data_IF_705452419867
#
_entry.id   IF_705452419867
#
_cell.length_a   1.000
_cell.length_b   1.000
_cell.length_c   1.000
_cell.angle_alpha   90.00
_cell.angle_beta   90.00
_cell.angle_gamma   90.00
#
_symmetry.space_group_name_H-M   'P 1'
#
loop_
_entity.id
_entity.type
_entity.pdbx_description
1 polymer ?
#
# COMPACT_ATOMS: atom_id res chain seq x y z
N UNK A 1 -3.36 -19.73 -92.95
CA UNK A 1 -3.68 -21.40 -93.40
C UNK A 1 -2.76 -21.39 -91.61
N UNK A 2 -3.64 -21.72 -90.69
CA UNK A 2 -4.02 -22.90 -90.04
C UNK A 2 -3.08 -23.26 -88.84
N UNK A 3 -3.55 -23.00 -87.52
CA UNK A 3 -3.39 -23.89 -86.70
C UNK A 3 -2.28 -24.85 -86.56
N UNK A 4 -1.40 -24.68 -85.27
CA UNK A 4 -0.75 -25.49 -84.62
C UNK A 4 0.39 -24.90 -83.86
N UNK A 5 0.37 -24.11 -82.80
CA UNK A 5 1.13 -23.63 -81.39
C UNK A 5 0.62 -23.54 -80.36
N UNK A 6 -0.55 -23.77 -80.42
CA UNK A 6 -1.04 -23.65 -78.19
C UNK A 6 -0.86 -25.04 -78.17
N UNK A 7 0.37 -25.68 -77.76
CA UNK A 7 0.91 -26.64 -77.15
C UNK A 7 2.03 -25.87 -76.25
N UNK A 8 1.94 -25.43 -75.32
CA UNK A 8 3.23 -25.10 -74.33
C UNK A 8 2.70 -24.43 -73.38
N UNK A 9 1.67 -24.81 -72.52
CA UNK A 9 1.69 -24.54 -70.80
C UNK A 9 0.72 -25.59 -70.27
N UNK A 10 1.15 -26.70 -70.58
CA UNK A 10 0.84 -28.53 -70.05
C UNK A 10 1.44 -29.36 -69.36
N UNK A 11 1.97 -28.40 -67.98
CA UNK A 11 2.41 -28.83 -66.79
C UNK A 11 2.92 -28.43 -66.15
N UNK A 12 1.76 -27.97 -64.96
CA UNK A 12 1.73 -27.30 -63.73
C UNK A 12 0.31 -27.54 -62.89
N UNK A 13 -0.80 -28.10 -63.68
CA UNK A 13 -2.16 -28.68 -63.15
C UNK A 13 -2.60 -30.19 -62.11
N UNK A 14 -1.50 -29.76 -61.07
CA UNK A 14 -1.40 -31.02 -60.20
C UNK A 14 -1.33 -30.41 -58.56
N UNK A 15 -2.29 -29.91 -58.04
CA UNK A 15 -2.73 -29.36 -56.79
C UNK A 15 -3.33 -28.82 -56.33
N UNK A 16 -4.96 -29.39 -57.07
CA UNK A 16 -5.93 -29.36 -56.87
C UNK A 16 -6.89 -29.56 -55.79
N UNK A 17 -6.57 -29.37 -54.56
CA UNK A 17 -7.34 -29.77 -53.14
C UNK A 17 -8.28 -29.06 -52.61
N UNK A 18 -9.52 -28.95 -52.52
CA UNK A 18 -10.54 -27.92 -52.58
C UNK A 18 -10.60 -26.97 -50.94
N UNK A 19 -11.17 -25.54 -51.28
CA UNK A 19 -11.57 -24.99 -50.72
C UNK A 19 -13.27 -24.60 -51.00
N UNK A 20 -13.96 -25.47 -50.06
CA UNK A 20 -15.45 -24.78 -50.09
C UNK A 20 -15.44 -23.52 -49.26
N UNK A 21 -16.24 -22.82 -50.44
CA UNK A 21 -17.04 -21.61 -50.37
C UNK A 21 -17.83 -20.51 -49.06
N UNK A 22 -17.84 -19.66 -49.42
CA UNK A 22 -18.69 -18.30 -48.72
C UNK A 22 -19.64 -17.84 -49.36
N UNK A 23 -20.68 -17.82 -48.66
CA UNK A 23 -22.06 -16.92 -49.10
C UNK A 23 -22.87 -17.48 -47.66
N UNK A 24 -23.47 -16.23 -47.59
CA UNK A 24 -23.43 -14.68 -47.23
C UNK A 24 -24.38 -14.14 -46.43
N UNK A 25 -24.01 -12.65 -46.09
CA UNK A 25 -24.70 -11.76 -45.57
C UNK A 25 -25.18 -12.20 -43.63
N UNK A 26 -24.32 -11.69 -42.99
CA UNK A 26 -25.31 -11.03 -41.84
C UNK A 26 -24.70 -10.17 -41.52
N UNK A 27 -25.56 -8.85 -41.12
CA UNK A 27 -25.40 -7.45 -40.54
C UNK A 27 -24.58 -7.50 -39.71
N UNK A 28 -24.02 -6.15 -40.05
CA UNK A 28 -22.67 -5.70 -38.55
C UNK A 28 -23.58 -5.03 -37.87
N UNK A 29 -23.92 -5.59 -37.07
CA UNK A 29 -24.98 -5.28 -35.47
C UNK A 29 -23.90 -4.70 -34.82
N UNK A 30 -23.92 -2.84 -35.45
CA UNK A 30 -22.82 -2.23 -34.15
C UNK A 30 -23.39 -2.38 -32.63
N UNK A 31 -22.90 -2.96 -31.74
CA UNK A 31 -22.88 -2.77 -30.22
C UNK A 31 -22.13 -2.15 -29.99
N UNK A 32 -23.11 -0.41 -29.49
CA UNK A 32 -22.77 0.17 -28.46
C UNK A 32 -22.07 -0.34 -27.24
N UNK A 33 -21.32 0.44 -26.81
CA UNK A 33 -21.16 0.08 -25.06
C UNK A 33 -20.87 -0.84 -24.72
N UNK A 34 -19.53 -1.57 -24.65
CA UNK A 34 -19.43 -2.20 -23.80
C UNK A 34 -17.76 -1.81 -22.66
N UNK A 35 -17.78 -1.39 -21.68
CA UNK A 35 -16.71 -1.15 -20.77
C UNK A 35 -15.78 -2.27 -21.24
N UNK A 36 -14.17 -1.61 -21.79
CA UNK A 36 -12.88 -2.36 -21.58
C UNK A 36 -12.90 -3.46 -20.90
N UNK A 37 -13.56 -4.53 -21.58
CA UNK A 37 -12.69 -5.60 -20.33
C UNK A 37 -11.12 -5.99 -21.21
N UNK A 38 -9.94 -6.09 -20.04
CA UNK A 38 -8.78 -6.22 -20.54
C UNK A 38 -8.61 -7.54 -20.46
N UNK A 39 -7.98 -7.83 -21.49
CA UNK A 39 -6.91 -9.19 -21.49
C UNK A 39 -6.09 -9.23 -19.91
N UNK A 40 -6.57 -10.04 -18.77
CA UNK A 40 -5.24 -9.85 -17.39
C UNK A 40 -5.54 -11.48 -17.54
N UNK A 41 -3.95 -11.76 -17.19
CA UNK A 41 -3.65 -12.66 -16.07
C UNK A 41 -3.61 -12.78 -14.72
N UNK A 42 -3.12 -13.21 -13.69
CA UNK A 42 -3.18 -12.62 -12.43
C UNK A 42 -1.40 -13.26 -11.77
N UNK A 43 -0.89 -12.81 -11.05
CA UNK A 43 0.57 -13.38 -10.01
C UNK A 43 -0.44 -14.52 -9.63
N UNK A 44 0.56 -15.63 -9.54
CA UNK A 44 0.05 -17.28 -9.07
C UNK A 44 0.02 -16.77 -7.54
N UNK A 45 1.30 -16.23 -6.76
CA UNK A 45 1.79 -16.61 -5.59
C UNK A 45 0.98 -15.29 -4.77
N UNK A 46 0.00 -15.00 -3.83
CA UNK A 46 -0.08 -13.86 -2.93
C UNK A 46 0.82 -13.10 -1.69
N UNK A 47 1.67 -14.16 -1.60
CA UNK A 47 2.44 -14.21 -0.27
C UNK A 47 1.99 -13.82 1.07
N UNK A 48 1.57 -13.04 1.11
CA UNK A 48 0.00 -13.18 2.70
C UNK A 48 -1.08 -13.15 2.86
N UNK A 49 -2.00 -13.38 3.34
CA UNK A 49 -3.58 -13.38 3.61
C UNK A 49 -3.93 -11.70 3.56
N UNK A 50 -3.05 -10.80 3.69
CA UNK A 50 -3.16 -9.48 4.02
C UNK A 50 -3.00 -8.53 2.72
N UNK A 51 -2.20 -9.37 1.53
CA UNK A 51 -2.05 -8.75 0.25
C UNK A 51 -3.37 -9.95 -1.08
N UNK A 52 -3.23 -8.78 -1.84
CA UNK A 52 -3.88 -9.14 -3.32
C UNK A 52 -2.94 -9.77 -3.90
N UNK A 53 -3.90 -10.89 -5.18
CA UNK A 53 -2.54 -11.14 -6.21
C UNK A 53 -2.51 -9.54 -6.90
N UNK A 54 -1.62 -9.77 -7.48
CA UNK A 54 -1.73 -8.50 -8.91
C UNK A 54 -1.53 -9.06 -10.22
N UNK A 55 -2.88 -7.76 -11.25
CA UNK A 55 -3.07 -8.28 -12.45
C UNK A 55 -1.44 -8.05 -13.25
N UNK A 56 -1.59 -8.64 -14.22
CA UNK A 56 -0.63 -9.12 -15.09
C UNK A 56 -1.51 -8.68 -16.98
N UNK A 57 -0.61 -7.76 -17.46
CA UNK A 57 0.96 -7.36 -17.51
C UNK A 57 0.83 -6.05 -16.53
N UNK A 58 1.64 -6.20 -15.59
CA UNK A 58 1.79 -4.98 -15.08
C UNK A 58 1.69 -3.55 -15.04
N UNK A 59 0.99 -2.95 -14.50
CA UNK A 59 0.58 -1.71 -15.06
C UNK A 59 0.69 -0.08 -13.58
N UNK A 60 2.15 0.26 -13.67
CA UNK A 60 2.69 1.22 -12.58
C UNK A 60 1.43 2.11 -12.80
N UNK A 61 1.28 2.79 -11.24
CA UNK A 61 0.45 4.01 -10.91
C UNK A 61 0.67 5.16 -11.85
N UNK A 62 -0.62 5.96 -11.94
CA UNK A 62 -0.37 6.59 -13.00
C UNK A 62 -0.11 7.90 -12.25
N UNK A 63 0.46 7.88 -10.95
CA UNK A 63 0.78 8.71 -10.15
C UNK A 63 2.12 8.06 -9.30
N UNK A 64 2.83 7.38 -10.04
CA UNK A 64 4.01 6.63 -9.70
C UNK A 64 4.89 7.48 -9.28
N UNK A 65 5.50 7.44 -8.15
CA UNK A 65 6.59 8.18 -7.16
C UNK A 65 6.16 9.30 -6.46
N UNK A 66 5.10 9.79 -6.60
CA UNK A 66 4.18 10.49 -5.90
C UNK A 66 3.97 10.63 -4.68
N UNK A 67 3.80 9.29 -3.70
CA UNK A 67 3.83 8.94 -2.51
C UNK A 67 5.29 9.29 -1.67
N UNK A 68 6.41 9.08 -2.24
CA UNK A 68 7.99 9.24 -2.23
C UNK A 68 8.17 10.60 -1.38
N UNK A 69 7.56 11.55 -2.71
CA UNK A 69 8.06 13.38 -2.47
C UNK A 69 7.05 13.50 -1.59
N UNK A 70 6.25 13.06 -0.72
CA UNK A 70 4.79 13.74 -0.30
C UNK A 70 4.71 12.95 1.34
N UNK A 71 4.84 12.05 1.40
CA UNK A 71 5.19 11.19 2.71
C UNK A 71 6.94 11.53 3.46
N UNK A 72 6.63 11.38 4.88
CA UNK A 72 7.92 12.08 5.57
C UNK A 72 8.93 10.79 5.72
N UNK A 73 8.16 9.51 5.96
CA UNK A 73 8.72 8.56 5.80
C UNK A 73 8.57 6.93 5.96
N UNK A 74 9.67 6.20 5.82
CA UNK A 74 9.57 5.18 4.89
C UNK A 74 8.49 4.46 5.58
N UNK A 75 8.75 4.40 6.81
CA UNK A 75 7.54 3.73 8.12
C UNK A 75 5.97 4.03 7.40
N UNK A 76 5.64 5.38 7.28
CA UNK A 76 4.45 6.23 6.82
C UNK A 76 3.91 5.40 5.32
N UNK A 77 5.17 5.28 4.27
CA UNK A 77 4.27 5.36 3.24
C UNK A 77 4.66 3.24 2.93
N UNK A 78 5.21 2.51 3.70
CA UNK A 78 4.44 0.97 3.99
C UNK A 78 3.23 1.07 4.88
N UNK A 79 3.22 1.85 5.67
CA UNK A 79 1.82 1.96 6.17
C UNK A 79 0.94 2.15 5.63
N UNK A 80 0.65 3.39 5.22
CA UNK A 80 -0.32 3.98 4.38
C UNK A 80 -0.48 3.13 3.00
N UNK A 81 -0.02 2.46 2.56
CA UNK A 81 0.05 1.26 0.98
C UNK A 81 -0.67 0.24 1.53
N UNK A 82 0.10 -0.72 2.42
CA UNK A 82 -0.18 -2.15 3.20
C UNK A 82 -1.43 -1.80 4.08
N UNK A 83 -2.01 -1.18 5.23
CA UNK A 83 -2.94 -0.77 5.65
C UNK A 83 -3.98 -0.11 4.55
N UNK A 84 -4.13 0.37 3.93
CA UNK A 84 -4.58 0.54 2.81
C UNK A 84 -5.51 -0.63 2.19
N UNK A 85 -4.34 -1.67 2.09
CA UNK A 85 -4.72 -3.20 1.63
C UNK A 85 -5.70 -3.46 2.33
N UNK A 86 -5.21 -3.54 3.42
CA UNK A 86 -5.95 -4.57 4.94
C UNK A 86 -7.52 -3.48 5.03
N UNK A 87 -8.10 -2.38 4.95
CA UNK A 87 -8.84 -1.36 4.78
C UNK A 87 -9.68 -1.98 3.75
N UNK A 88 -8.58 -2.24 2.46
CA UNK A 88 -9.84 -2.53 1.24
C UNK A 88 -10.57 -3.93 1.60
N UNK A 89 -9.55 -5.24 2.33
CA UNK A 89 -10.05 -6.65 2.59
C UNK A 89 -11.74 -6.55 3.14
N UNK A 90 -12.29 -5.71 3.68
CA UNK A 90 -13.50 -5.22 4.46
C UNK A 90 -14.62 -5.02 3.17
N UNK A 91 -14.11 -4.41 1.81
CA UNK A 91 -15.13 -4.33 0.85
C UNK A 91 -14.89 -5.49 -0.15
N UNK A 92 -13.95 -5.95 -0.25
CA UNK A 92 -12.59 -6.57 -1.67
C UNK A 92 -12.24 -7.18 -0.74
N UNK A 93 -12.61 -8.94 -0.62
CA UNK A 93 -12.32 -9.85 -0.72
C UNK A 93 -11.01 -10.31 -1.46
N UNK A 94 -9.63 -10.69 -1.18
CA UNK A 94 -8.63 -11.18 -1.84
C UNK A 94 -8.82 -12.05 -2.69
N UNK A 95 -10.01 -12.91 -2.23
CA UNK A 95 -10.24 -14.19 -3.18
C UNK A 95 -11.15 -14.03 -4.32
N UNK A 96 -11.85 -12.85 -4.42
CA UNK A 96 -12.30 -12.60 -5.67
C UNK A 96 -12.00 -11.60 -6.24
N UNK A 97 -10.92 -10.46 -5.19
CA UNK A 97 -10.46 -9.43 -6.27
C UNK A 97 -9.21 -9.75 -6.54
N UNK A 98 -8.41 -8.63 -7.52
CA UNK A 98 -7.28 -8.90 -8.00
C UNK A 98 -6.62 -7.11 -7.46
N UNK A 99 -5.34 -6.87 -7.31
CA UNK A 99 -5.12 -5.52 -7.09
C UNK A 99 -4.46 -5.18 -8.12
N UNK A 100 -4.77 -3.68 -8.19
CA UNK A 100 -3.84 -2.83 -9.05
C UNK A 100 -3.60 -1.24 -8.60
N UNK A 101 -2.06 -1.23 -9.06
CA UNK A 101 -2.06 0.24 -8.61
C UNK A 101 -2.75 1.13 -9.21
N UNK A 102 -3.32 2.19 -9.19
CA UNK A 102 -4.22 3.25 -9.26
C UNK A 102 -4.08 3.80 -10.60
N UNK A 103 -5.24 3.36 -11.26
CA UNK A 103 -5.09 4.17 -12.83
C UNK A 103 -6.12 5.08 -12.95
N UNK A 104 -6.76 5.64 -12.10
CA UNK A 104 -7.07 6.81 -12.58
C UNK A 104 -7.11 8.58 -12.29
N UNK A 105 -6.45 8.52 -11.33
CA UNK A 105 -6.02 9.52 -10.45
C UNK A 105 -4.43 9.99 -10.99
N UNK A 106 -4.25 10.83 -11.50
CA UNK A 106 -3.17 10.37 -12.42
C UNK A 106 -2.22 11.85 -11.56
N UNK A 107 -0.85 11.44 -11.70
CA UNK A 107 0.19 12.55 -10.63
C UNK A 107 0.12 14.21 -11.21
N UNK A 108 -0.52 14.49 -12.57
CA UNK A 108 -1.34 15.86 -12.21
C UNK A 108 -2.54 16.45 -11.70
N UNK A 109 -3.27 15.33 -11.74
CA UNK A 109 -4.29 15.52 -10.74
C UNK A 109 -4.58 15.39 -9.44
N UNK A 110 -3.84 14.49 -8.81
CA UNK A 110 -3.41 14.63 -7.52
C UNK A 110 -2.55 15.90 -6.74
N UNK A 111 -1.40 16.25 -7.82
CA UNK A 111 -0.95 17.58 -7.41
C UNK A 111 -1.81 18.30 -7.47
N UNK A 112 -2.49 18.87 -8.45
CA UNK A 112 -3.89 20.01 -8.63
C UNK A 112 -4.51 19.90 -6.83
N UNK A 113 -4.58 18.82 -6.69
CA UNK A 113 -5.97 18.29 -5.23
C UNK A 113 -5.04 18.51 -4.13
N UNK A 114 -3.85 18.20 -4.32
CA UNK A 114 -2.76 18.59 -3.09
C UNK A 114 -2.62 19.68 -2.35
N UNK A 115 -2.20 20.74 -3.62
CA UNK A 115 -2.04 21.86 -3.43
C UNK A 115 -3.19 22.78 -2.35
N UNK A 116 -2.62 24.00 -1.86
CA UNK A 116 -3.47 24.98 -1.69
C UNK A 116 -4.55 25.43 -2.07
N UNK A 117 -5.69 25.42 -2.38
CA UNK A 117 -6.93 26.29 -2.81
C UNK A 117 -6.53 28.00 -3.13
N UNK A 118 -6.62 28.38 -4.30
CA UNK A 118 -6.08 29.54 -4.50
C UNK A 118 -7.06 29.87 -5.85
N UNK A 119 -7.22 31.81 -6.30
CA UNK A 119 -7.36 32.07 -7.58
C UNK A 119 -6.86 31.17 -8.50
N UNK A 120 -5.94 30.37 -8.66
CA UNK A 120 -4.96 30.06 -9.86
C UNK A 120 -5.54 28.15 -9.57
N UNK A 121 -5.49 27.83 -8.57
CA UNK A 121 -6.03 26.33 -8.26
C UNK A 121 -7.42 26.37 -7.37
N UNK A 122 -8.41 26.57 -8.22
CA UNK A 122 -9.04 26.04 -7.38
C UNK A 122 -9.94 24.61 -6.82
N UNK A 123 -9.18 23.25 -7.56
CA UNK A 123 -9.02 22.67 -6.98
C UNK A 123 -8.08 21.93 -5.93
N UNK A 124 -7.37 22.73 -5.55
CA UNK A 124 -6.86 22.67 -4.07
C UNK A 124 -7.18 22.37 -3.13
N UNK A 125 -6.98 21.14 -2.16
CA UNK A 125 -8.13 21.01 -1.09
C UNK A 125 -7.48 21.12 0.01
N UNK A 126 -6.05 21.81 0.51
CA UNK A 126 -5.63 22.15 1.03
C UNK A 126 -6.03 23.86 1.36
N UNK A 127 -5.76 24.63 2.60
CA UNK A 127 -6.47 25.69 2.79
C UNK A 127 -5.63 26.84 2.16
N UNK A 128 -6.27 27.99 1.54
CA UNK A 128 -5.77 29.11 1.16
C UNK A 128 -4.89 29.22 1.92
N UNK A 129 -3.71 30.50 1.55
CA UNK A 129 -2.80 30.48 2.33
C UNK A 129 -3.43 31.89 2.58
N UNK A 130 -3.53 31.98 4.24
CA UNK A 130 -4.11 33.33 4.72
C UNK A 130 -3.00 34.47 5.30
N UNK A 131 -1.73 34.10 4.52
CA UNK A 131 -0.70 34.98 5.20
C UNK A 131 -0.35 35.33 6.76
N UNK A 132 -0.70 34.24 7.23
CA UNK A 132 -0.14 34.08 8.81
C UNK A 132 0.82 33.49 8.58
N UNK A 133 1.75 33.61 10.00
CA UNK A 133 2.87 32.32 10.93
C UNK A 133 1.80 31.47 12.08
N UNK A 134 3.19 30.85 12.50
CA UNK A 134 2.92 30.14 13.75
C UNK A 134 1.15 29.39 14.08
N UNK A 135 0.60 29.47 14.89
CA UNK A 135 -1.01 29.24 15.67
C UNK A 135 -1.82 29.42 14.19
N UNK A 136 -1.52 30.52 13.66
CA UNK A 136 -2.83 31.37 13.23
C UNK A 136 -2.86 31.24 11.56
N UNK A 137 -1.74 30.38 11.22
CA UNK A 137 -1.00 30.12 9.71
C UNK A 137 -2.27 28.77 9.74
N UNK A 138 -2.81 29.03 8.08
CA UNK A 138 -4.01 27.55 7.98
C UNK A 138 -2.45 26.57 7.34
N UNK A 139 -2.85 25.39 7.93
CA UNK A 139 -1.67 24.32 8.09
C UNK A 139 -2.17 23.50 6.46
N UNK A 140 -1.09 22.69 5.95
CA UNK A 140 -1.11 21.70 5.05
C UNK A 140 -1.84 20.32 5.74
N UNK A 141 -3.03 20.58 5.63
CA UNK A 141 -3.82 19.03 6.31
C UNK A 141 -3.75 17.73 5.35
N UNK A 142 -3.45 18.10 4.23
CA UNK A 142 -3.33 16.71 3.32
C UNK A 142 -2.34 17.01 2.65
N UNK A 143 -1.42 15.52 3.32
CA UNK A 143 -0.31 15.72 2.19
C UNK A 143 -0.18 14.97 1.18
N UNK A 144 -1.33 13.72 0.79
CA UNK A 144 -1.44 12.62 0.15
C UNK A 144 -2.48 12.00 -0.49
N UNK A 145 -2.54 11.47 -1.51
CA UNK A 145 -3.74 10.46 -1.64
C UNK A 145 -3.30 9.79 -2.52
N UNK A 146 -3.36 8.38 -1.84
CA UNK A 146 -3.14 7.00 -2.98
C UNK A 146 -4.53 6.39 -2.93
N UNK A 147 -4.49 6.35 -4.55
CA UNK A 147 -5.56 5.37 -4.98
C UNK A 147 -5.59 3.72 -5.08
N UNK A 148 -5.65 2.62 -4.77
CA UNK A 148 -5.88 1.24 -4.97
C UNK A 148 -7.37 0.79 -6.00
N UNK A 149 -6.73 0.00 -7.06
CA UNK A 149 -7.81 -0.35 -7.75
C UNK A 149 -8.08 -1.94 -7.47
N UNK A 150 -9.35 -2.13 -7.64
CA UNK A 150 -9.82 -3.73 -7.65
C UNK A 150 -10.41 -4.30 -8.25
N UNK A 151 -9.68 -5.01 -9.40
CA UNK A 151 -10.83 -5.50 -10.31
C UNK A 151 -11.09 -6.83 -9.98
N UNK A 152 -12.54 -7.50 -11.02
CA UNK A 152 -12.84 -8.51 -10.83
C UNK A 152 -12.55 -9.42 -11.93
N UNK A 153 -12.62 -10.63 -12.30
CA UNK A 153 -12.81 -11.73 -12.96
C UNK A 153 -14.06 -11.37 -13.74
N UNK A 154 -14.00 -11.88 -15.26
CA UNK A 154 -15.31 -11.68 -15.59
C UNK A 154 -15.42 -12.31 -16.49
N UNK A 155 -14.42 -12.65 -17.08
CA UNK A 155 -14.42 -13.94 -18.05
C UNK A 155 -12.95 -14.47 -17.89
N UNK A 156 -12.63 -15.73 -18.23
CA UNK A 156 -11.23 -16.77 -17.98
C UNK A 156 -9.77 -15.60 -18.42
N UNK A 157 -10.16 -15.03 -19.34
CA UNK A 157 -8.92 -13.99 -19.32
C UNK A 157 -9.22 -12.46 -19.46
N UNK A 158 -10.38 -11.86 -18.83
CA UNK A 158 -11.00 -10.63 -18.56
C UNK A 158 -11.60 -10.19 -17.35
N UNK A 159 -10.67 -8.94 -16.84
CA UNK A 159 -10.41 -8.36 -15.52
C UNK A 159 -11.76 -7.44 -16.22
N UNK A 160 -12.13 -6.76 -14.92
CA UNK A 160 -13.35 -5.40 -14.87
C UNK A 160 -12.88 -4.78 -13.32
N UNK A 161 -13.01 -3.51 -13.72
CA UNK A 161 -12.62 -2.53 -12.11
C UNK A 161 -14.26 -2.88 -11.16
N UNK A 162 -13.81 -3.46 -10.11
CA UNK A 162 -14.78 -3.79 -9.48
C UNK A 162 -15.20 -3.34 -7.88
N UNK A 163 -14.33 -2.07 -7.52
CA UNK A 163 -14.13 -1.24 -6.84
C UNK A 163 -12.32 -0.23 -6.67
N UNK A 164 -12.94 0.62 -6.33
CA UNK A 164 -11.57 1.60 -5.95
C UNK A 164 -11.24 1.63 -4.24
N UNK A 165 -9.93 1.68 -3.58
CA UNK A 165 -10.19 2.35 -2.46
C UNK A 165 -9.20 3.55 -2.06
N UNK A 166 -9.65 4.61 -1.53
CA UNK A 166 -8.45 5.71 -1.99
C UNK A 166 -8.38 6.15 -0.04
N UNK A 167 -7.04 6.67 -0.01
CA UNK A 167 -6.39 6.95 1.60
C UNK A 167 -5.81 8.48 1.30
N UNK A 168 -6.67 9.02 2.35
CA UNK A 168 -5.97 10.50 2.17
C UNK A 168 -5.22 10.45 3.68
N UNK A 169 -3.57 10.77 3.21
CA UNK A 169 -3.01 10.87 4.33
C UNK A 169 -2.51 12.51 4.70
N UNK A 170 -3.03 12.81 6.12
CA UNK A 170 -3.18 13.48 6.62
C UNK A 170 -1.60 13.86 7.91
N UNK A 171 -1.29 14.81 7.74
CA UNK A 171 -0.28 15.67 8.68
C UNK A 171 -1.00 15.30 9.64
N UNK A 172 -0.44 14.91 10.74
CA UNK A 172 -0.19 15.29 11.77
C UNK A 172 0.92 16.29 12.99
N UNK A 173 1.69 16.89 12.05
CA UNK A 173 2.62 18.27 11.94
C UNK A 173 3.17 17.90 10.67
N UNK A 174 2.58 19.84 10.43
CA UNK A 174 2.72 20.38 9.09
C UNK A 174 4.11 21.12 9.72
N UNK A 175 4.68 20.75 8.60
CA UNK A 175 6.70 21.63 8.92
C UNK A 175 6.44 22.19 7.62
N UNK A 176 6.44 23.80 8.06
CA UNK A 176 6.93 24.77 6.80
C UNK A 176 8.11 25.99 7.36
N UNK A 177 8.97 26.58 6.29
CA UNK A 177 9.83 27.56 6.15
C UNK A 177 9.09 28.89 5.83
N UNK A 178 9.74 29.64 7.13
CA UNK A 178 8.86 31.34 6.54
C UNK A 178 9.81 32.03 5.69
N UNK A 179 10.98 31.20 5.27
CA UNK A 179 12.06 31.87 4.15
C UNK A 179 12.94 30.66 3.28
N UNK A 180 12.96 30.93 1.82
CA UNK A 180 13.92 29.87 1.64
C UNK A 180 15.64 29.54 2.28
N UNK A 181 15.17 28.25 2.52
CA UNK A 181 16.64 27.57 3.38
C UNK A 181 16.55 28.76 4.49
N UNK A 182 15.49 29.07 5.38
CA UNK A 182 15.47 29.23 6.45
C UNK A 182 15.28 28.01 7.44
N UNK A 183 15.02 28.26 8.57
CA UNK A 183 14.71 27.55 9.50
C UNK A 183 13.33 26.66 9.69
N UNK A 184 13.00 25.47 9.52
CA UNK A 184 11.73 24.22 9.65
C UNK A 184 11.24 24.70 10.94
N UNK A 185 10.06 25.26 10.88
CA UNK A 185 9.26 25.17 11.82
C UNK A 185 8.23 24.29 11.80
N UNK A 186 7.24 23.63 12.89
CA UNK A 186 6.57 22.42 12.85
C UNK A 186 5.25 23.29 13.49
N UNK A 187 3.84 23.30 13.05
CA UNK A 187 2.50 23.37 13.50
C UNK A 187 2.11 21.80 13.48
N UNK A 188 1.75 21.40 14.76
CA UNK A 188 0.85 20.90 15.31
C UNK A 188 -0.47 20.91 15.00
N UNK A 189 -1.55 19.70 14.92
CA UNK A 189 -2.92 19.35 14.66
C UNK A 189 -3.35 18.33 15.09
N UNK A 190 -4.40 18.22 15.77
CA UNK A 190 -4.99 17.52 16.98
C UNK A 190 -5.42 16.64 15.73
N UNK A 191 -6.03 15.44 16.34
CA UNK A 191 -6.46 14.09 15.81
C UNK A 191 -7.94 14.54 15.53
N UNK A 192 -8.59 15.28 16.07
CA UNK A 192 -10.18 15.86 15.90
C UNK A 192 -9.96 16.54 14.72
N UNK A 193 -8.95 17.41 14.36
CA UNK A 193 -9.27 18.55 13.51
C UNK A 193 -8.05 18.06 12.28
N UNK A 194 -7.52 17.09 12.38
CA UNK A 194 -7.37 16.04 11.51
C UNK A 194 -8.48 15.08 10.79
N UNK A 195 -9.42 14.84 11.69
CA UNK A 195 -10.37 13.42 11.17
C UNK A 195 -11.18 14.64 10.47
N UNK A 196 -11.46 15.64 11.18
CA UNK A 196 -12.48 16.81 10.69
C UNK A 196 -12.13 16.99 9.10
N UNK A 197 -11.28 17.76 8.86
CA UNK A 197 -10.60 18.08 7.95
C UNK A 197 -10.56 16.60 7.14
N UNK A 198 -9.98 15.45 7.26
CA UNK A 198 -10.68 14.33 6.40
C UNK A 198 -11.34 14.32 5.73
N UNK A 199 -12.32 14.16 6.63
CA UNK A 199 -13.56 13.89 5.94
C UNK A 199 -14.64 15.12 5.42
N UNK A 200 -14.19 16.03 5.37
CA UNK A 200 -14.42 17.05 4.86
C UNK A 200 -14.14 17.17 3.07
N UNK A 201 -12.74 16.79 3.48
CA UNK A 201 -11.71 16.37 1.71
C UNK A 201 -12.54 14.94 1.12
N UNK A 202 -12.72 14.16 2.04
CA UNK A 202 -13.27 12.47 1.57
C UNK A 202 -14.43 12.76 0.53
N UNK A 203 -15.50 13.90 1.58
CA UNK A 203 -16.61 14.31 0.26
C UNK A 203 -16.23 15.15 -1.04
N UNK A 204 -15.50 15.65 -0.52
CA UNK A 204 -15.18 16.64 -2.30
C UNK A 204 -14.23 15.32 -3.20
N UNK A 205 -13.16 14.53 -2.46
CA UNK A 205 -12.55 13.51 -3.29
C UNK A 205 -13.91 12.88 -3.99
N UNK A 206 -14.74 12.41 -2.95
CA UNK A 206 -15.95 11.19 -3.81
C UNK A 206 -17.02 12.09 -4.48
N UNK A 207 -16.76 13.25 -4.31
CA UNK A 207 -17.59 13.31 -5.66
C UNK A 207 -17.11 14.03 -7.23
N UNK A 208 -15.48 14.14 -6.86
CA UNK A 208 -14.70 14.21 -8.10
C UNK A 208 -14.80 12.58 -8.59
N UNK A 209 -14.37 11.75 -7.98
CA UNK A 209 -13.83 10.86 -7.79
C UNK A 209 -15.40 10.31 -9.23
N UNK A 210 -16.66 10.65 -8.88
CA UNK A 210 -17.98 10.31 -9.54
C UNK A 210 -18.01 11.15 -11.14
N UNK A 211 -17.02 12.18 -11.11
CA UNK A 211 -17.21 12.82 -12.18
C UNK A 211 -16.06 12.78 -13.07
N UNK A 212 -15.25 11.64 -13.02
CA UNK A 212 -14.51 10.70 -13.60
C UNK A 212 -14.54 9.60 -14.19
N UNK A 213 -14.24 9.46 -15.33
CA UNK A 213 -14.69 8.70 -16.62
C UNK A 213 -14.26 7.13 -16.10
N UNK A 214 -15.27 6.40 -15.53
CA UNK A 214 -14.87 4.44 -15.36
C UNK A 214 -15.20 4.79 -13.90
N UNK A 215 -14.88 5.67 -13.01
CA UNK A 215 -15.56 5.35 -12.03
C UNK A 215 -16.98 6.12 -11.67
N UNK A 216 -18.13 6.49 -12.33
CA UNK A 216 -19.10 7.13 -11.87
C UNK A 216 -20.01 6.54 -11.13
N UNK A 217 -19.75 4.41 -11.08
CA UNK A 217 -20.68 3.86 -10.54
C UNK A 217 -20.09 2.47 -9.70
N UNK A 218 -18.63 2.75 -9.28
CA UNK A 218 -18.10 1.85 -8.76
C UNK A 218 -18.08 1.77 -7.47
N UNK A 219 -18.08 0.80 -6.92
CA UNK A 219 -18.07 1.12 -5.41
C UNK A 219 -16.46 1.99 -4.78
N UNK A 220 -16.75 2.86 -3.73
CA UNK A 220 -15.30 3.63 -3.22
C UNK A 220 -15.43 3.51 -2.10
N UNK A 221 -14.03 3.04 -1.54
CA UNK A 221 -13.93 3.07 0.00
C UNK A 221 -12.69 4.00 -0.15
N UNK A 222 -12.68 5.07 1.45
CA UNK A 222 -12.40 6.05 1.23
C UNK A 222 -12.04 5.77 2.90
N UNK A 223 -10.26 6.15 3.33
CA UNK A 223 -9.51 5.99 4.54
C UNK A 223 -9.01 7.18 5.07
N UNK A 224 -8.87 7.04 6.07
CA UNK A 224 -8.47 8.60 6.60
C UNK A 224 -6.92 8.35 7.29
N UNK A 225 -5.75 8.19 7.13
CA UNK A 225 -4.45 7.96 7.51
C UNK A 225 -4.07 9.11 8.64
N UNK A 226 -3.28 9.33 9.71
CA UNK A 226 -2.80 10.31 10.34
C UNK A 226 -1.12 9.94 9.94
N UNK A 227 -0.56 10.18 9.45
CA UNK A 227 1.00 10.42 9.21
C UNK A 227 1.85 10.35 10.58
N UNK A 228 2.87 9.81 10.61
CA UNK A 228 3.73 10.37 12.00
C UNK A 228 4.58 11.40 12.03
N UNK A 229 5.29 11.98 12.82
CA UNK A 229 6.16 12.88 13.01
C UNK A 229 7.13 12.34 11.57
N UNK A 230 8.17 13.53 10.97
CA UNK A 230 9.58 12.91 10.47
C UNK A 230 10.34 12.37 11.31
N UNK A 231 10.62 12.72 12.36
CA UNK A 231 11.47 12.10 13.04
C UNK A 231 10.95 10.89 14.05
N UNK A 232 10.01 10.34 13.77
CA UNK A 232 8.70 9.25 14.50
C UNK A 232 9.86 7.88 13.99
N UNK A 233 9.90 7.12 15.09
CA UNK A 233 10.35 6.12 14.78
C UNK A 233 9.20 4.36 14.77
N UNK A 234 8.14 5.10 14.55
CA UNK A 234 6.99 4.25 14.24
C UNK A 234 6.33 5.23 13.13
N UNK A 235 5.70 4.24 11.82
CA UNK A 235 4.26 5.19 11.33
C UNK A 235 3.25 5.78 12.13
N UNK A 236 3.23 6.79 11.50
CA UNK A 236 1.26 6.82 11.44
C UNK A 236 0.45 5.54 11.75
N UNK A 237 -1.31 5.86 11.67
CA UNK A 237 -1.92 4.95 11.79
C UNK A 237 -3.01 5.03 11.10
N UNK A 238 -3.84 4.49 10.18
CA UNK A 238 -5.45 4.33 9.92
C UNK A 238 -6.25 4.93 11.45
N UNK A 239 -7.33 5.92 11.39
CA UNK A 239 -8.19 6.14 12.26
C UNK A 239 -9.25 6.28 11.73
N UNK A 240 -10.06 6.11 10.58
CA UNK A 240 -10.70 5.90 10.07
C UNK A 240 -11.11 5.71 8.57
N UNK A 241 -12.51 5.30 8.13
CA UNK A 241 -13.11 4.39 7.16
C UNK A 241 -14.24 4.37 6.93
N UNK A 242 -14.27 5.09 5.52
CA UNK A 242 -15.96 4.78 5.12
C UNK A 242 -16.18 4.44 3.60
N UNK A 243 -17.40 3.48 3.00
CA UNK A 243 -17.82 3.35 1.89
C UNK A 243 -18.66 3.82 1.37
N UNK A 244 -18.89 4.26 -0.10
CA UNK A 244 -19.90 4.89 -0.97
C UNK A 244 -19.96 4.05 -2.20
N UNK A 245 -21.09 3.70 -2.26
CA UNK A 245 -21.58 2.75 -3.82
C UNK A 245 -22.44 3.50 -4.37
N UNK A 246 -22.74 4.81 -3.88
CA UNK A 246 -23.23 5.98 -4.67
C UNK A 246 -22.51 7.06 -4.76
N UNK A 247 -23.49 8.32 -4.69
CA UNK A 247 -23.09 9.72 -4.94
C UNK A 247 -23.01 10.78 -3.33
N UNK A 248 -22.82 9.67 -1.93
CA UNK A 248 -22.67 10.07 -0.51
C UNK A 248 -22.03 8.83 -0.20
N UNK A 249 -21.08 9.28 0.86
CA UNK A 249 -20.29 9.15 1.95
C UNK A 249 -21.49 8.18 2.26
N UNK A 250 -21.04 6.78 3.11
CA UNK A 250 -21.60 6.03 4.09
C UNK A 250 -21.47 6.29 5.76
N UNK A 251 -21.59 5.55 6.40
CA UNK A 251 -21.25 5.78 8.09
C UNK A 251 -19.68 5.19 8.17
N UNK A 252 -19.02 6.37 8.75
CA UNK A 252 -17.66 6.30 9.24
C UNK A 252 -17.43 5.25 10.49
N UNK A 253 -16.53 4.16 10.05
CA UNK A 253 -16.29 3.33 10.94
C UNK A 253 -14.84 3.96 11.79
N UNK A 254 -14.57 3.79 12.74
CA UNK A 254 -13.24 4.00 13.60
C UNK A 254 -12.65 2.86 13.32
N UNK A 255 -11.12 3.20 13.05
CA UNK A 255 -9.85 2.07 13.08
C UNK A 255 -9.19 2.36 14.38
N UNK A 256 -9.19 1.48 14.95
CA UNK A 256 -8.08 1.79 16.57
C UNK A 256 -6.90 0.93 16.02
N UNK A 257 -5.86 1.69 15.77
CA UNK A 257 -4.55 0.96 14.63
C UNK A 257 -3.61 1.89 15.61
N UNK A 258 -2.71 1.65 16.16
CA UNK A 258 -1.74 2.21 16.85
C UNK A 258 -0.24 0.79 16.51
N UNK A 259 1.28 2.36 16.39
CA UNK A 259 2.23 1.09 16.39
C UNK A 259 2.83 2.06 17.79
N UNK A 260 4.02 0.94 17.87
CA UNK A 260 4.90 1.44 19.44
C UNK A 260 5.96 0.87 19.29
N UNK A 261 7.09 1.66 19.89
CA UNK A 261 8.52 1.01 19.53
C UNK A 261 8.58 0.42 20.66
N UNK A 262 9.50 -1.21 20.79
CA UNK A 262 9.33 -2.02 22.02
C UNK A 262 11.07 -1.97 22.34
N UNK A 263 11.34 -1.66 23.17
CA UNK A 263 11.20 -1.37 24.88
C UNK A 263 10.65 0.70 24.43
N UNK A 264 9.88 0.51 25.12
CA UNK A 264 9.66 2.32 25.06
C UNK A 264 8.46 2.69 26.53
N UNK A 265 8.59 3.82 27.34
CA UNK A 265 7.95 4.39 27.86
C UNK A 265 6.46 4.52 27.80
N UNK A 266 5.92 4.69 26.24
CA UNK A 266 4.82 4.83 25.52
C UNK A 266 4.21 3.22 26.01
N UNK A 267 4.90 2.01 25.04
CA UNK A 267 4.71 1.06 24.78
C UNK A 267 4.36 0.32 26.61
N UNK A 268 5.29 0.59 27.47
CA UNK A 268 5.32 0.06 29.17
C UNK A 268 3.90 0.54 29.88
N UNK A 269 3.31 2.13 29.05
CA UNK A 269 2.20 2.64 29.40
C UNK A 269 1.18 1.73 29.26
N UNK A 270 1.01 1.27 27.72
CA UNK A 270 -0.35 0.88 27.38
C UNK A 270 -0.07 -0.61 27.20
N UNK A 271 0.66 -1.39 26.85
CA UNK A 271 1.29 -2.62 26.80
C UNK A 271 2.14 -3.34 27.56
N UNK A 272 2.28 -3.00 28.91
CA UNK A 272 3.00 -3.30 30.08
C UNK A 272 3.57 -4.98 29.96
N UNK A 273 3.12 -5.81 29.23
CA UNK A 273 3.22 -7.27 29.31
C UNK A 273 3.83 -7.44 27.87
N UNK A 274 3.50 -6.62 27.14
CA UNK A 274 4.33 -6.87 25.63
C UNK A 274 5.98 -6.27 26.04
N UNK A 275 5.85 -5.17 26.24
CA UNK A 275 7.43 -3.99 26.67
C UNK A 275 8.09 -5.30 27.63
N UNK A 276 7.33 -5.42 28.76
CA UNK A 276 8.38 -6.19 29.74
C UNK A 276 8.64 -7.76 28.88
N UNK A 277 7.86 -8.38 28.13
CA UNK A 277 8.17 -9.66 27.79
C UNK A 277 9.49 -8.88 26.53
N UNK A 278 9.53 -8.16 25.95
CA UNK A 278 10.42 -7.88 24.72
C UNK A 278 11.43 -7.09 25.66
N UNK A 279 11.93 -6.45 26.59
CA UNK A 279 13.14 -6.22 28.04
C UNK A 279 13.70 -7.43 28.23
N UNK A 280 12.92 -8.62 28.92
CA UNK A 280 13.51 -10.05 28.76
C UNK A 280 14.03 -10.79 27.55
N UNK A 281 13.28 -10.54 26.10
CA UNK A 281 14.12 -11.10 24.97
C UNK A 281 15.37 -10.59 25.10
N UNK A 282 15.24 -9.28 24.71
CA UNK A 282 16.38 -7.92 24.83
C UNK A 282 17.56 -8.90 25.78
N UNK A 283 17.28 -8.69 27.16
CA UNK A 283 18.47 -8.54 28.02
C UNK A 283 19.01 -10.53 27.81
N UNK A 284 18.34 -11.39 27.49
CA UNK A 284 18.69 -12.84 27.39
C UNK A 284 19.36 -12.95 25.90
N UNK A 285 19.82 -11.47 24.78
CA UNK A 285 20.36 -11.26 23.76
C UNK A 285 21.44 -10.78 24.34
N UNK A 286 21.60 -9.98 25.02
CA UNK A 286 22.88 -8.93 25.97
C UNK A 286 23.84 -10.09 26.54
N UNK A 287 22.60 -10.60 27.55
CA UNK A 287 23.76 -12.14 28.64
C UNK A 287 24.88 -12.41 27.87
N UNK A 288 24.14 -13.07 26.28
CA UNK A 288 25.61 -13.89 25.55
C UNK A 288 25.82 -13.15 24.44
N UNK A 289 25.59 -11.66 23.88
CA UNK A 289 25.93 -11.21 23.18
C UNK A 289 26.14 -9.68 23.35
N UNK A 290 27.02 -9.58 24.37
CA UNK A 290 27.42 -8.36 24.90
C UNK A 290 26.73 -6.76 24.10
N UNK A 291 27.80 -7.09 23.11
CA UNK A 291 28.11 -6.10 22.13
C UNK A 291 26.93 -5.63 21.17
N UNK A 292 25.95 -6.74 21.23
CA UNK A 292 24.62 -6.50 20.63
C UNK A 292 23.61 -5.45 20.88
N UNK A 293 23.27 -4.46 21.53
CA UNK A 293 22.64 -3.67 22.34
C UNK A 293 21.40 -3.10 21.61
N UNK A 294 21.66 -3.09 20.29
CA UNK A 294 21.20 -2.53 19.17
C UNK A 294 19.39 -3.12 19.35
N UNK A 295 19.22 -3.84 19.68
CA UNK A 295 17.83 -4.60 19.37
C UNK A 295 16.51 -3.67 19.89
N UNK A 296 15.66 -3.77 19.07
CA UNK A 296 14.56 -2.40 18.57
C UNK A 296 13.15 -3.87 18.08
N UNK A 297 12.30 -3.35 18.78
CA UNK A 297 11.05 -3.66 17.96
C UNK A 297 10.38 -2.45 18.03
N UNK A 298 9.60 -2.43 16.86
CA UNK A 298 8.21 -2.08 16.04
C UNK A 298 6.73 -2.89 16.13
N UNK A 299 5.93 -2.75 16.92
CA UNK A 299 4.90 -3.49 17.39
C UNK A 299 3.87 -2.85 16.61
N UNK A 300 2.94 -3.26 15.71
CA UNK A 300 1.36 -2.46 15.41
C UNK A 300 0.42 -3.51 16.05
N UNK A 301 -0.26 -2.33 16.72
CA UNK A 301 -1.45 -3.42 17.30
C UNK A 301 -2.87 -2.55 16.83
N UNK A 302 -3.92 -3.82 16.70
CA UNK A 302 -5.02 -3.81 16.36
C UNK A 302 -6.45 -3.50 17.28
N UNK A 303 -7.18 -3.34 17.72
CA UNK A 303 -8.47 -2.98 18.65
C UNK A 303 -7.68 -3.35 19.79
N UNK A 304 -6.05 -2.71 20.69
CA UNK A 304 -5.71 -2.79 21.50
C UNK A 304 -4.56 -4.26 21.64
N UNK A 305 -4.67 -5.03 20.58
CA UNK A 305 -3.99 -6.41 20.71
C UNK A 305 -2.71 -6.44 19.62
N UNK A 306 -1.59 -6.80 19.74
CA UNK A 306 -0.81 -7.00 18.64
C UNK A 306 -0.70 -7.92 17.46
N UNK A 307 -1.08 -7.03 16.75
CA UNK A 307 -0.86 -8.08 15.17
C UNK A 307 0.03 -8.44 14.68
N UNK A 308 0.87 -7.41 14.53
CA UNK A 308 2.76 -7.65 14.12
C UNK A 308 4.06 -7.48 14.82
N UNK A 309 5.01 -7.78 14.60
CA UNK A 309 6.25 -7.18 15.59
C UNK A 309 7.19 -7.43 14.72
N UNK A 310 8.00 -6.17 14.44
CA UNK A 310 9.13 -6.29 13.43
C UNK A 310 10.78 -6.04 14.55
N UNK A 311 11.36 -7.00 14.49
CA UNK A 311 12.28 -6.98 15.16
C UNK A 311 13.71 -6.48 14.87
N UNK A 312 14.34 -4.89 14.86
CA UNK A 312 15.65 -5.39 13.90
C UNK A 312 16.68 -5.47 14.82
N UNK A 313 17.66 -5.99 14.71
CA UNK A 313 19.18 -6.39 15.55
C UNK A 313 20.31 -5.93 14.50
N UNK A 314 20.83 -4.80 14.44
CA UNK A 314 21.78 -4.44 13.74
C UNK A 314 23.30 -4.85 14.40
N UNK A 315 23.88 -5.52 13.50
CA UNK A 315 25.22 -6.17 14.68
C UNK A 315 26.55 -6.15 13.34
N UNK A 316 27.76 -6.26 14.10
CA UNK A 316 29.35 -5.93 13.66
C UNK A 316 29.10 -7.21 13.07
N UNK A 317 29.58 -7.42 11.51
CA UNK A 317 30.04 -8.83 11.48
C UNK A 317 31.42 -9.30 11.32
N UNK A 318 32.03 -10.15 12.22
CA UNK A 318 32.41 -11.05 12.38
C UNK A 318 33.10 -12.30 12.41
N UNK A 319 32.02 -12.79 11.42
CA UNK A 319 32.22 -14.27 10.38
C UNK A 319 31.27 -14.73 10.89
N UNK A 320 30.63 -15.58 9.61
CA UNK A 320 29.49 -16.18 8.85
C UNK A 320 29.14 -17.42 10.28
N UNK A 321 29.82 -18.30 10.94
CA UNK A 321 29.41 -19.35 11.74
C UNK A 321 28.98 -18.54 13.21
N UNK A 322 29.31 -17.24 13.05
CA UNK A 322 28.79 -16.23 14.63
C UNK A 322 27.63 -15.89 14.20
N UNK A 323 27.14 -15.25 12.78
CA UNK A 323 25.77 -15.17 12.54
C UNK A 323 24.83 -16.31 12.17
N UNK A 324 25.16 -17.76 12.19
CA UNK A 324 24.45 -19.07 12.34
C UNK A 324 23.94 -19.11 13.62
N UNK A 325 24.56 -19.15 14.78
CA UNK A 325 24.98 -19.73 15.96
C UNK A 325 23.94 -18.18 16.80
N UNK A 326 23.99 -17.01 16.35
CA UNK A 326 23.67 -16.36 16.70
C UNK A 326 22.22 -16.31 16.38
N UNK A 327 21.87 -16.76 15.41
CA UNK A 327 20.18 -16.44 14.51
C UNK A 327 19.37 -17.48 15.32
N UNK A 328 20.31 -19.06 15.43
CA UNK A 328 19.38 -20.21 16.19
C UNK A 328 19.45 -19.63 17.63
N UNK A 329 20.09 -18.77 18.49
CA UNK A 329 19.75 -18.18 19.90
C UNK A 329 18.63 -17.71 19.85
N UNK A 330 18.77 -16.41 18.64
CA UNK A 330 17.33 -15.16 19.04
C UNK A 330 16.11 -16.37 18.48
N UNK A 331 16.39 -17.22 17.23
CA UNK A 331 15.09 -18.10 16.97
C UNK A 331 14.65 -19.02 18.10
N UNK A 332 15.21 -19.35 19.09
CA UNK A 332 15.41 -20.11 20.72
C UNK A 332 14.22 -19.18 21.54
N UNK A 333 14.80 -17.84 20.97
CA UNK A 333 14.53 -16.80 22.34
C UNK A 333 13.06 -16.18 22.02
N UNK A 334 12.21 -16.61 20.90
CA UNK A 334 11.17 -15.66 20.21
C UNK A 334 10.12 -16.79 20.69
N UNK A 335 10.70 -18.19 21.14
CA UNK A 335 9.86 -18.83 21.96
C UNK A 335 9.93 -19.13 23.22
N UNK A 336 10.65 -18.61 23.80
CA UNK A 336 10.72 -18.60 25.14
C UNK A 336 9.94 -17.41 25.85
N UNK A 337 10.04 -15.92 25.09
CA UNK A 337 9.56 -14.49 25.39
C UNK A 337 8.37 -14.09 25.04
N UNK A 338 8.26 -14.26 23.22
CA UNK A 338 7.46 -13.40 22.37
C UNK A 338 5.98 -14.35 22.42
N UNK A 339 4.91 -13.93 21.95
CA UNK A 339 3.65 -14.37 22.09
C UNK A 339 3.06 -15.01 21.15
N UNK A 340 2.60 -16.02 20.38
CA UNK A 340 2.51 -16.97 19.55
C UNK A 340 1.47 -15.97 18.47
N UNK A 341 0.38 -15.04 19.14
CA UNK A 341 -0.37 -14.26 18.92
C UNK A 341 -0.28 -13.16 17.80
N UNK A 342 0.72 -12.50 17.37
CA UNK A 342 1.32 -11.73 16.76
C UNK A 342 2.09 -12.52 15.61
N UNK A 343 1.99 -11.73 14.15
CA UNK A 343 3.41 -12.04 13.16
C UNK A 343 4.88 -11.47 13.60
N UNK A 344 5.77 -12.37 13.60
CA UNK A 344 6.71 -11.88 13.93
C UNK A 344 7.89 -11.50 12.60
N UNK A 345 8.77 -10.66 12.42
CA UNK A 345 10.17 -11.00 11.58
C UNK A 345 11.02 -10.15 12.63
N UNK A 346 11.90 -11.05 12.50
CA UNK A 346 13.28 -10.56 12.68
C UNK A 346 14.44 -10.58 11.69
N UNK A 347 15.01 -9.01 11.19
CA UNK A 347 15.64 -8.95 10.77
C UNK A 347 17.39 -8.29 11.64
N UNK A 348 18.02 -9.63 10.97
CA UNK A 348 19.29 -8.96 11.45
C UNK A 348 20.30 -8.93 10.20
N UNK A 349 20.93 -7.32 10.66
CA UNK A 349 21.39 -6.65 10.08
C UNK A 349 22.95 -6.67 10.27
N UNK A 350 23.78 -6.81 8.77
CA UNK A 350 25.62 -5.85 9.40
C UNK A 350 25.67 -4.79 8.80
N UNK A 351 26.63 -4.02 8.37
CA UNK A 351 27.04 -3.33 7.50
C UNK A 351 26.64 -3.14 6.28
N UNK A 352 27.21 -4.82 5.82
CA UNK A 352 26.98 -4.54 4.34
C UNK A 352 25.84 -5.47 3.81
N UNK A 353 24.47 -5.54 5.11
CA UNK A 353 23.56 -5.99 4.37
C UNK A 353 22.54 -6.92 5.01
N UNK A 354 21.60 -7.32 5.09
CA UNK A 354 20.74 -8.86 5.76
C UNK A 354 21.52 -9.60 5.88
N UNK A 355 21.73 -10.23 7.29
CA UNK A 355 22.92 -11.13 7.03
C UNK A 355 21.64 -12.97 7.61
N UNK A 356 20.27 -12.57 8.67
CA UNK A 356 19.85 -13.03 8.09
C UNK A 356 18.17 -12.92 8.75
N UNK A 357 17.08 -13.48 8.18
CA UNK A 357 15.73 -13.61 8.41
C UNK A 357 15.01 -14.53 9.15
N UNK A 358 14.25 -14.07 10.46
CA UNK A 358 13.50 -14.82 11.12
C UNK A 358 11.99 -14.22 10.78
N UNK A 359 10.99 -15.06 10.79
CA UNK A 359 9.61 -14.98 10.65
C UNK A 359 8.59 -16.25 11.42
N UNK A 360 7.72 -15.94 11.94
CA UNK A 360 6.61 -16.70 12.50
C UNK A 360 5.33 -15.97 12.43
N UNK A 361 4.34 -16.74 11.31
CA UNK A 361 3.21 -16.20 11.62
C UNK A 361 2.29 -16.32 12.89
N UNK A 362 1.45 -15.58 13.07
CA UNK A 362 0.15 -15.02 14.39
C UNK A 362 -0.50 -16.83 14.28
N UNK A 363 -0.29 -17.38 15.21
CA UNK A 363 -0.84 -18.42 16.09
C UNK A 363 -0.09 -19.35 14.75
N UNK A 364 1.37 -19.53 14.62
CA UNK A 364 2.16 -20.60 14.08
C UNK A 364 3.37 -20.92 15.79
N UNK A 365 3.25 -21.94 16.18
CA UNK A 365 4.54 -22.67 17.24
C UNK A 365 5.73 -22.11 16.82
N UNK A 366 6.27 -22.53 15.61
CA UNK A 366 7.37 -22.54 15.12
C UNK A 366 7.72 -21.30 14.32
N UNK A 367 9.34 -20.83 14.59
CA UNK A 367 9.23 -19.84 14.00
C UNK A 367 10.33 -20.19 12.32
N UNK A 368 10.56 -19.72 11.11
CA UNK A 368 11.54 -20.38 10.40
C UNK A 368 12.60 -19.13 10.19
N UNK A 369 13.76 -19.99 10.51
CA UNK A 369 15.17 -18.81 9.77
C UNK A 369 15.70 -18.81 8.46
N UNK A 370 16.42 -17.72 8.21
CA UNK A 370 17.34 -18.52 6.90
C UNK A 370 18.53 -17.16 6.94
N UNK A 371 19.16 -17.96 6.26
CA UNK A 371 21.07 -17.05 6.31
C UNK A 371 21.01 -16.60 4.87
N UNK A 372 21.03 -15.51 4.69
CA UNK A 372 21.55 -15.06 3.68
C UNK A 372 23.31 -15.53 3.24
N UNK A 373 23.14 -16.07 2.26
CA UNK A 373 24.69 -16.36 1.55
C UNK A 373 25.06 -15.41 0.16
#
# INVERSE_FOLDING_TARGET
>A
MKKLLVVSLSTALLLAGCAPSLNSDEQVVQKKDTKQAETGIMTKNQISADYYKTVLPYKPSKSRGLVVSNINSRYDINELESGLMRVSQQSYSPDDYLFQEGQYLTSETLTKWLDRSSDKNKDGLNPKNNGKDGEQRAPIYLAHILEQDYLKKTDKNTVGLGGISIALAMNSVDYYQKEKYGATFEQNISDSTLLTQGKEMAATVLNRIRATKGLDSVPVTIAIYKQGKRDGVVPGNFIASTTADGASLGKWKTIDEKSYVLPSADAKSDHKTDNTSFEDFKADIEKYYPNYTGVVGRARYEDGEMADLNIDIPLQFYGEAEIIGFTQYVTDLLGKHLSTNAAIQVNITTTDGTAALITRKANDDTPTAHIFD
#
